data_IF_388240657636
#
_entry.id   IF_388240657636
#
_cell.length_a   1.000
_cell.length_b   1.000
_cell.length_c   1.000
_cell.angle_alpha   90.00
_cell.angle_beta   90.00
_cell.angle_gamma   90.00
#
_symmetry.space_group_name_H-M   'P 1'
#
loop_
_entity.id
_entity.type
_entity.pdbx_description
1 polymer ?
#
# COMPACT_ATOMS: atom_id res chain seq x y z
N UNK A 1 25.46 2.96 -18.11
CA UNK A 1 24.53 2.97 -17.39
C UNK A 1 24.40 2.17 -16.34
N UNK A 2 24.45 2.74 -15.22
CA UNK A 2 24.07 1.27 -14.09
C UNK A 2 22.72 1.35 -13.92
N UNK A 3 22.22 0.02 -14.31
CA UNK A 3 20.70 -0.14 -14.42
C UNK A 3 20.44 -0.35 -12.65
N UNK A 4 19.87 0.32 -11.95
CA UNK A 4 18.91 0.12 -10.80
C UNK A 4 17.84 -0.79 -10.86
N UNK A 5 18.32 -1.85 -10.90
CA UNK A 5 16.99 -2.98 -10.39
C UNK A 5 16.58 -2.01 -8.90
N UNK A 6 15.44 -1.31 -9.19
CA UNK A 6 14.59 -1.39 -7.86
C UNK A 6 13.64 -2.67 -7.39
N UNK A 7 14.03 -2.81 -5.75
CA UNK A 7 13.33 -4.03 -5.41
C UNK A 7 12.21 -3.97 -5.31
N UNK A 8 11.13 -3.98 -5.79
CA UNK A 8 9.40 -4.23 -5.06
C UNK A 8 9.20 -5.07 -4.11
N UNK A 9 9.00 -4.33 -3.02
CA UNK A 9 8.89 -5.01 -1.28
C UNK A 9 7.04 -4.81 -1.40
N UNK A 10 6.66 -5.65 -0.52
CA UNK A 10 5.35 -5.90 -0.19
C UNK A 10 5.10 -5.64 1.85
N UNK A 11 4.44 -4.80 1.93
CA UNK A 11 4.04 -4.79 3.13
C UNK A 11 2.61 -4.87 3.59
N UNK A 12 2.41 -5.59 4.09
CA UNK A 12 0.42 -5.66 5.00
C UNK A 12 0.27 -4.72 5.56
N UNK A 13 -1.63 -4.31 5.63
CA UNK A 13 -2.20 -3.48 6.13
C UNK A 13 -2.87 -4.21 6.60
N UNK A 14 -3.44 -4.08 8.00
CA UNK A 14 -4.90 -5.03 8.94
C UNK A 14 -5.74 -3.46 9.05
N UNK A 15 -6.82 -3.89 8.79
CA UNK A 15 -7.80 -3.07 9.48
C UNK A 15 -8.95 -3.69 10.13
N UNK A 16 -8.56 -3.57 11.62
CA UNK A 16 -9.68 -3.93 13.00
C UNK A 16 -10.46 -2.97 12.52
N UNK A 17 -11.13 -2.64 11.76
CA UNK A 17 -12.35 -2.06 11.45
C UNK A 17 -13.32 -1.82 10.15
N UNK A 18 -13.48 -3.38 9.97
CA UNK A 18 -13.99 -3.70 8.46
C UNK A 18 -14.98 -2.81 7.35
N UNK A 19 -15.67 -2.13 8.40
CA UNK A 19 -16.37 -1.15 7.59
C UNK A 19 -15.75 0.35 6.99
N UNK A 20 -14.22 0.33 7.59
CA UNK A 20 -13.76 2.03 7.43
C UNK A 20 -12.79 1.86 6.49
N UNK A 21 -12.58 0.80 5.49
CA UNK A 21 -11.85 0.77 4.33
C UNK A 21 -11.44 1.92 3.21
N UNK A 22 -12.62 2.80 3.16
CA UNK A 22 -12.36 4.18 2.46
C UNK A 22 -11.82 4.78 3.22
N UNK A 23 -11.75 5.26 4.28
CA UNK A 23 -10.75 6.07 5.19
C UNK A 23 -9.31 5.28 5.07
N UNK A 24 -9.17 3.85 5.31
CA UNK A 24 -7.60 3.24 4.96
C UNK A 24 -7.24 3.88 3.74
N UNK A 25 -7.87 3.47 2.54
CA UNK A 25 -7.56 3.72 1.23
C UNK A 25 -6.89 5.46 1.23
N UNK A 26 -7.88 6.57 1.48
CA UNK A 26 -7.63 7.70 1.21
C UNK A 26 -6.07 8.08 2.41
N UNK A 27 -6.17 7.64 3.53
CA UNK A 27 -4.56 8.11 4.14
C UNK A 27 -3.29 7.26 3.55
N UNK A 28 -3.48 6.14 2.86
CA UNK A 28 -2.41 5.38 2.29
C UNK A 28 -1.95 6.24 0.94
N UNK A 29 -3.40 6.69 0.20
CA UNK A 29 -3.28 7.23 -1.18
C UNK A 29 -2.21 9.08 -0.58
N UNK A 30 -2.72 9.07 0.17
CA UNK A 30 -1.87 10.81 0.55
C UNK A 30 -0.64 9.88 1.04
N UNK A 31 -0.12 9.15 1.63
CA UNK A 31 0.71 8.29 2.02
C UNK A 31 1.80 8.36 1.03
N UNK A 32 1.41 7.67 -0.09
CA UNK A 32 2.04 7.33 -1.47
C UNK A 32 2.44 8.54 -1.90
N UNK A 33 1.62 9.55 -2.15
CA UNK A 33 1.77 11.10 -2.91
C UNK A 33 3.02 11.94 -2.28
N UNK A 34 2.93 11.61 -0.75
CA UNK A 34 4.22 12.19 -0.02
C UNK A 34 5.46 11.99 0.07
N UNK A 35 5.53 10.52 -0.15
CA UNK A 35 6.76 9.36 0.09
C UNK A 35 7.38 9.30 -0.91
N UNK A 36 6.39 9.23 -2.36
CA UNK A 36 6.94 8.77 -3.71
C UNK A 36 7.63 7.23 -3.92
N UNK A 37 7.67 6.29 -2.92
CA UNK A 37 8.00 5.54 -3.06
C UNK A 37 6.92 4.03 -2.43
N UNK A 38 5.57 4.77 -2.39
CA UNK A 38 4.49 3.35 -3.13
C UNK A 38 4.04 3.59 -4.29
N UNK A 39 3.94 1.91 -4.40
CA UNK A 39 3.80 2.61 -5.84
C UNK A 39 2.24 1.86 -6.21
N UNK A 40 2.17 0.45 -5.55
CA UNK A 40 0.65 0.19 -5.71
C UNK A 40 0.17 -0.12 -4.11
N UNK A 41 -1.50 -0.53 -4.69
CA UNK A 41 -2.32 -0.57 -3.12
C UNK A 41 -3.07 -1.62 -3.81
N UNK A 42 -3.16 -2.93 -3.18
CA UNK A 42 -3.73 -3.52 -3.31
C UNK A 42 -5.19 -3.93 -2.29
N UNK A 43 -6.54 -3.48 -2.31
CA UNK A 43 -7.39 -3.48 -1.06
C UNK A 43 -8.54 -4.59 -1.58
N UNK A 44 -8.16 -5.69 -2.77
CA UNK A 44 -9.35 -6.87 -3.01
C UNK A 44 -9.17 -7.54 -1.86
N UNK A 45 -8.59 -7.79 -0.75
CA UNK A 45 -8.76 -8.45 0.13
C UNK A 45 -9.37 -7.90 1.19
N UNK A 46 -9.85 -6.76 0.81
CA UNK A 46 -10.74 -5.88 2.26
C UNK A 46 -11.98 -7.12 2.76
N UNK A 47 -12.30 -7.92 2.29
CA UNK A 47 -13.52 -9.05 3.26
C UNK A 47 -12.63 -9.19 4.09
N UNK A 48 -11.52 -9.55 4.32
CA UNK A 48 -10.29 -10.71 5.04
C UNK A 48 -9.46 -9.43 6.21
N UNK A 49 -10.31 -8.18 6.35
CA UNK A 49 -9.53 -7.25 7.65
C UNK A 49 -7.79 -7.03 7.05
N UNK A 50 -7.13 -7.42 6.16
CA UNK A 50 -6.21 -7.21 5.30
C UNK A 50 -6.15 -6.43 3.77
N UNK A 51 -4.98 -5.68 3.87
CA UNK A 51 -4.91 -5.32 2.27
C UNK A 51 -2.77 -5.49 1.82
N UNK A 52 -2.57 -4.85 0.96
CA UNK A 52 -1.07 -5.02 0.36
C UNK A 52 -0.92 -3.69 -0.03
N UNK A 53 0.28 -3.40 0.69
CA UNK A 53 1.56 -1.75 -0.14
C UNK A 53 2.25 -2.75 -0.61
N UNK A 54 2.51 -2.05 -1.69
CA UNK A 54 3.91 -2.24 -2.28
C UNK A 54 5.09 -0.86 -2.29
N UNK A 55 6.13 -1.18 -2.74
CA UNK A 55 7.35 -0.35 -2.51
C UNK A 55 8.13 -0.29 -3.23
N UNK A 56 8.94 0.72 -4.17
CA UNK A 56 10.64 0.43 -4.71
C UNK A 56 11.43 0.78 -3.48
N UNK A 57 12.21 0.37 -3.50
CA UNK A 57 13.82 -0.06 -2.70
C UNK A 57 14.32 0.44 -3.59
#
# INVERSE_FOLDING_TARGET
ELSHSSSLVRGQIINTQHDQWQKVAEVIQTLAEVHGSIVKIDLSQSSSHYGWLYFEL
#
